data_IF_922442149672
#
_entry.id   IF_922442149672
#
_cell.length_a   1.000
_cell.length_b   1.000
_cell.length_c   1.000
_cell.angle_alpha   90.00
_cell.angle_beta   90.00
_cell.angle_gamma   90.00
#
_symmetry.space_group_name_H-M   'P 1'
#
loop_
_entity.id
_entity.type
_entity.pdbx_description
1 polymer ?
#
# COMPACT_ATOMS: atom_id res chain seq x y z
N UNK A 1 -0.33 4.21 -15.09
CA UNK A 1 -1.40 3.34 -14.47
C UNK A 1 -2.84 4.02 -14.28
N UNK A 2 -3.87 3.48 -14.79
CA UNK A 2 -4.98 3.75 -14.00
C UNK A 2 -5.19 3.04 -12.57
N UNK A 3 -6.05 3.20 -12.14
CA UNK A 3 -6.94 2.49 -10.89
C UNK A 3 -7.52 2.12 -11.65
N UNK A 4 -7.95 2.05 -12.63
CA UNK A 4 -9.42 0.27 -13.33
C UNK A 4 -8.52 -0.43 -13.88
N UNK A 5 -7.17 -0.11 -14.19
CA UNK A 5 -6.13 -0.84 -14.99
C UNK A 5 -6.09 -2.26 -14.02
N UNK A 6 -5.12 -1.44 -12.75
CA UNK A 6 -4.70 -2.29 -11.63
C UNK A 6 -5.59 -2.54 -10.64
N UNK A 7 -6.95 -2.75 -10.52
CA UNK A 7 -7.93 -3.53 -10.40
C UNK A 7 -7.97 -4.61 -11.46
N UNK A 8 -8.20 -4.67 -12.13
CA UNK A 8 -8.65 -5.47 -13.29
C UNK A 8 -7.78 -6.38 -13.05
N UNK A 9 -6.25 -5.84 -13.04
CA UNK A 9 -5.10 -6.94 -12.93
C UNK A 9 -5.14 -7.59 -11.52
N UNK A 10 -5.74 -7.02 -10.58
CA UNK A 10 -5.46 -8.24 -9.55
C UNK A 10 -6.39 -8.89 -9.37
N UNK A 11 -7.83 -8.96 -10.04
CA UNK A 11 -8.83 -9.73 -10.30
C UNK A 11 -8.63 -10.56 -10.80
N UNK A 12 -7.63 -10.95 -10.95
CA UNK A 12 -7.31 -12.60 -11.22
C UNK A 12 -7.81 -13.27 -10.74
N UNK A 13 -7.51 -13.55 -9.37
CA UNK A 13 -7.68 -14.71 -7.99
C UNK A 13 -8.96 -14.29 -7.80
N UNK A 14 -10.06 -13.16 -8.44
CA UNK A 14 -11.67 -13.19 -7.63
C UNK A 14 -12.47 -14.07 -7.35
N UNK A 15 -12.08 -15.74 -8.43
CA UNK A 15 -12.92 -16.88 -8.21
C UNK A 15 -12.31 -17.40 -6.95
N UNK A 16 -11.36 -17.08 -5.98
CA UNK A 16 -11.43 -17.73 -4.73
C UNK A 16 -11.89 -15.84 -3.49
N UNK A 17 -12.10 -15.81 -4.23
CA UNK A 17 -13.13 -14.52 -3.14
C UNK A 17 -12.58 -13.33 -3.16
N UNK A 18 -13.41 -12.35 -3.03
CA UNK A 18 -13.10 -10.96 -3.14
C UNK A 18 -14.43 -10.14 -2.26
N UNK A 19 -13.29 -9.16 -0.81
CA UNK A 19 -14.35 -8.66 -0.09
C UNK A 19 -13.70 -6.92 0.15
N UNK A 20 -14.29 -6.07 0.76
CA UNK A 20 -13.70 -4.82 0.60
C UNK A 20 -13.88 -4.56 2.00
N UNK A 21 -12.72 -4.08 2.68
CA UNK A 21 -13.05 -3.66 4.10
C UNK A 21 -13.91 -2.57 4.36
N UNK A 22 -14.09 -1.88 5.79
CA UNK A 22 -14.94 -0.71 5.68
C UNK A 22 -13.54 0.14 5.49
N UNK A 23 -12.43 0.54 5.71
CA UNK A 23 -11.42 1.04 5.45
C UNK A 23 -11.06 1.93 3.94
N UNK A 24 -11.99 0.88 3.38
CA UNK A 24 -11.94 0.77 1.40
C UNK A 24 -10.99 0.14 0.72
N UNK A 25 -10.01 -1.19 1.57
CA UNK A 25 -8.79 -1.69 0.85
C UNK A 25 -9.75 -3.34 0.24
N UNK A 26 -9.18 -3.10 -0.70
CA UNK A 26 -10.38 -4.10 -1.90
C UNK A 26 -8.94 -5.64 -1.56
N UNK A 27 -9.61 -6.55 -1.38
CA UNK A 27 -8.72 -7.74 -1.12
C UNK A 27 -9.48 -9.15 -1.48
N UNK A 28 -8.70 -9.36 -2.34
CA UNK A 28 -8.87 -10.42 -3.23
C UNK A 28 -7.85 -11.97 -3.42
N UNK A 29 -8.58 -12.90 -3.53
CA UNK A 29 -8.47 -14.28 -3.16
C UNK A 29 -7.83 -14.53 -2.19
N UNK A 30 -8.83 -15.04 -0.87
CA UNK A 30 -8.41 -15.85 0.27
C UNK A 30 -7.85 -16.80 -0.21
N UNK A 31 -6.59 -16.95 1.09
CA UNK A 31 -5.52 -17.66 1.18
C UNK A 31 -5.47 -18.47 2.36
N UNK A 32 -7.03 -19.00 2.64
CA UNK A 32 -6.40 -19.72 4.48
C UNK A 32 -5.23 -20.77 4.71
N UNK A 33 -4.80 -21.63 3.25
CA UNK A 33 -3.40 -22.85 3.44
C UNK A 33 -2.71 -21.73 3.72
N UNK A 34 -2.50 -20.50 3.60
CA UNK A 34 -0.76 -19.52 3.62
C UNK A 34 -0.62 -19.62 5.22
N UNK A 35 -2.03 -18.54 5.07
CA UNK A 35 -2.53 -18.08 6.95
C UNK A 35 -3.87 -17.39 6.93
N UNK A 36 -4.40 -17.77 8.37
CA UNK A 36 -5.58 -17.40 8.23
C UNK A 36 -6.21 -16.27 7.87
N UNK A 37 -5.53 -15.01 7.87
CA UNK A 37 -5.61 -13.85 7.45
C UNK A 37 -4.98 -13.35 5.69
N UNK A 38 -4.74 -14.70 5.46
CA UNK A 38 -3.93 -14.39 4.08
C UNK A 38 -4.85 -13.65 3.17
N UNK A 39 -4.74 -12.66 1.81
CA UNK A 39 -4.77 -12.36 0.88
C UNK A 39 -4.08 -12.16 -0.39
N UNK A 40 -4.14 -12.88 -1.39
CA UNK A 40 -3.04 -12.83 -2.44
C UNK A 40 -2.79 -11.68 -2.75
N UNK A 41 -4.22 -10.88 -3.22
CA UNK A 41 -3.70 -9.43 -3.96
C UNK A 41 -4.51 -8.13 -2.79
N UNK A 42 -4.20 -7.22 -1.84
CA UNK A 42 -4.97 -6.19 -1.87
C UNK A 42 -4.55 -4.91 -2.16
N UNK A 43 -5.63 -4.11 -2.65
CA UNK A 43 -5.21 -2.65 -2.99
C UNK A 43 -5.72 -1.90 -2.02
N UNK A 44 -5.16 -0.98 -1.82
CA UNK A 44 -5.82 -0.06 -0.85
C UNK A 44 -6.54 1.77 -1.72
N UNK A 45 -7.32 2.45 -0.58
CA UNK A 45 -7.70 3.25 -0.88
C UNK A 45 -6.54 4.22 -1.15
N UNK A 46 -6.86 5.19 -2.22
CA UNK A 46 -6.05 6.24 -2.47
C UNK A 46 -6.47 7.33 -1.09
N UNK A 47 -5.11 8.03 -1.31
CA UNK A 47 -4.65 8.76 -0.30
C UNK A 47 -4.87 10.11 -0.43
N UNK A 48 -5.20 11.12 0.86
CA UNK A 48 -5.70 12.80 -0.04
C UNK A 48 -4.26 13.46 0.26
N UNK A 49 -4.67 14.67 -0.87
CA UNK A 49 -3.38 15.57 -0.40
C UNK A 49 -3.08 15.95 0.83
N UNK A 50 -3.82 15.86 1.63
CA UNK A 50 -3.31 16.40 3.32
C UNK A 50 -2.63 15.10 3.70
N UNK A 51 -2.68 14.07 3.31
CA UNK A 51 -2.31 12.56 4.11
C UNK A 51 -0.53 12.59 3.31
N UNK A 52 -0.79 13.24 1.89
CA UNK A 52 0.54 12.99 1.34
C UNK A 52 0.97 14.15 2.01
N UNK A 53 0.81 15.36 1.89
CA UNK A 53 1.29 16.39 2.75
C UNK A 53 1.80 16.41 4.35
N UNK A 54 1.54 15.45 5.10
CA UNK A 54 1.70 15.02 6.27
C UNK A 54 2.91 14.48 6.34
N UNK A 55 3.01 13.70 5.50
CA UNK A 55 3.62 12.03 5.19
C UNK A 55 4.71 12.90 4.84
N UNK A 56 4.98 13.78 3.66
CA UNK A 56 6.28 14.65 3.28
C UNK A 56 6.96 15.36 4.41
N UNK A 57 6.05 16.02 5.12
CA UNK A 57 6.69 16.91 6.89
C UNK A 57 7.36 15.72 7.90
N UNK A 58 6.96 14.95 8.04
CA UNK A 58 7.50 13.79 8.49
C UNK A 58 8.44 13.14 8.19
N UNK A 59 8.91 12.86 6.84
CA UNK A 59 9.85 12.66 5.88
C UNK A 59 11.03 13.22 6.18
N UNK A 60 10.40 14.92 6.10
CA UNK A 60 11.52 15.77 5.85
C UNK A 60 11.84 16.39 4.48
N UNK A 61 11.63 15.16 3.27
CA UNK A 61 11.71 15.21 2.03
C UNK A 61 10.24 15.17 0.56
N UNK A 62 10.57 15.93 -0.20
CA UNK A 62 9.55 15.53 -0.59
C UNK A 62 9.20 14.16 -1.71
N UNK A 63 7.91 13.74 -1.94
CA UNK A 63 8.19 12.53 -2.46
C UNK A 63 7.59 12.77 -4.12
N UNK A 64 8.26 11.87 -4.60
CA UNK A 64 8.50 11.88 -6.15
C UNK A 64 6.97 12.59 -7.19
N UNK A 65 7.11 13.00 -7.83
CA UNK A 65 5.61 13.51 -8.45
C UNK A 65 4.53 12.14 -8.92
N UNK A 66 5.73 11.49 -9.43
CA UNK A 66 4.96 10.19 -10.37
C UNK A 66 4.25 9.31 -9.07
N UNK A 67 4.94 8.84 -8.06
CA UNK A 67 5.06 8.03 -6.71
C UNK A 67 3.67 8.78 -6.12
N UNK A 68 3.86 10.08 -5.83
CA UNK A 68 2.27 10.72 -5.56
C UNK A 68 1.38 10.59 -6.19
N UNK A 69 1.37 11.04 -7.26
CA UNK A 69 0.60 10.93 -8.22
C UNK A 69 -0.36 9.51 -7.77
N UNK A 70 0.43 8.09 -8.04
CA UNK A 70 0.10 7.08 -7.78
C UNK A 70 -0.75 6.84 -6.46
N UNK A 71 -0.11 7.50 -5.44
CA UNK A 71 -0.52 7.13 -3.94
C UNK A 71 -2.46 7.65 -4.30
N UNK A 72 -2.37 9.01 -4.75
CA UNK A 72 -3.42 9.96 -4.53
C UNK A 72 -4.75 9.33 -5.51
N UNK A 73 -4.37 8.86 -6.73
CA UNK A 73 -5.14 8.85 -7.85
C UNK A 73 -5.34 7.51 -8.47
N UNK A 74 -4.08 6.23 -7.80
CA UNK A 74 -4.22 5.03 -7.50
C UNK A 74 -4.64 3.97 -7.13
N UNK A 75 -3.76 3.85 -5.94
CA UNK A 75 -3.97 3.45 -4.59
C UNK A 75 -2.49 3.33 -3.46
N UNK A 76 -2.83 3.66 -2.40
CA UNK A 76 -2.04 3.97 -1.55
C UNK A 76 -1.22 3.03 -1.15
N UNK A 77 -0.37 1.99 -2.48
CA UNK A 77 0.35 0.78 -1.88
C UNK A 77 -0.52 0.05 -1.97
N UNK A 78 -0.03 -1.51 -2.18
CA UNK A 78 -0.54 -2.83 -2.88
C UNK A 78 0.35 -3.74 -2.50
N UNK A 79 -0.34 -4.88 -2.17
CA UNK A 79 -0.07 -6.61 -1.60
C UNK A 79 -0.33 -7.07 -3.22
N UNK A 80 0.86 -7.70 -3.69
CA UNK A 80 0.72 -8.58 -4.56
C UNK A 80 1.40 -10.21 -4.43
N UNK A 81 0.24 -11.21 -4.53
CA UNK A 81 0.61 -12.86 -4.55
C UNK A 81 1.29 -12.76 -2.03
N UNK A 82 0.64 -12.30 -1.78
CA UNK A 82 0.55 -12.28 -0.53
C UNK A 82 2.11 -11.86 -0.21
N UNK A 83 2.08 -10.64 -0.34
CA UNK A 83 3.38 -9.86 -0.39
C UNK A 83 5.04 -9.99 -0.93
N UNK A 84 4.86 -10.96 -2.14
CA UNK A 84 5.81 -11.06 -2.76
C UNK A 84 6.06 -9.58 -3.43
N UNK A 85 5.12 -9.34 -3.86
CA UNK A 85 5.40 -7.89 -4.28
C UNK A 85 4.95 -6.87 -3.97
N UNK A 86 5.36 -5.90 -3.25
CA UNK A 86 4.48 -4.79 -2.86
C UNK A 86 4.79 -3.59 -2.87
N UNK A 87 4.08 -2.16 -2.91
CA UNK A 87 4.53 -1.32 -2.90
C UNK A 87 3.87 -0.51 -1.64
N UNK A 88 4.30 0.51 -0.90
CA UNK A 88 4.66 0.97 0.22
C UNK A 88 3.74 2.16 0.25
N UNK A 89 2.97 2.50 1.00
CA UNK A 89 2.31 3.74 1.00
C UNK A 89 2.20 4.06 2.32
N UNK A 90 1.38 5.41 2.47
CA UNK A 90 0.92 5.63 4.22
C UNK A 90 0.23 4.85 5.30
N UNK A 91 0.50 4.47 5.89
CA UNK A 91 0.53 4.06 7.38
C UNK A 91 0.27 4.61 8.38
N UNK A 92 -1.16 4.85 9.02
CA UNK A 92 -1.55 5.12 10.26
C UNK A 92 -1.19 4.49 11.37
N UNK A 93 -2.08 3.40 11.46
CA UNK A 93 -2.20 2.29 12.29
C UNK A 93 -2.32 1.06 11.40
N UNK A 94 -2.13 -0.60 12.20
CA UNK A 94 -2.36 -1.70 11.85
C UNK A 94 -2.01 -2.95 12.54
N UNK A 95 -3.32 -3.14 12.48
CA UNK A 95 -3.97 -4.66 13.65
C UNK A 95 -4.15 -5.78 12.46
N UNK A 96 -3.08 -6.62 12.73
CA UNK A 96 -3.25 -7.82 11.51
C UNK A 96 -4.67 -8.72 11.59
N UNK A 97 -5.31 -8.71 12.83
CA UNK A 97 -6.41 -9.47 13.18
C UNK A 97 -7.69 -8.73 12.49
N UNK A 98 -7.15 -7.57 12.35
CA UNK A 98 -8.78 -6.59 11.69
C UNK A 98 -8.59 -6.19 10.35
N UNK A 99 -9.06 -6.59 9.62
CA UNK A 99 -9.39 -6.38 8.11
C UNK A 99 -9.11 -5.06 8.07
N UNK A 100 -10.35 -4.20 8.44
CA UNK A 100 -10.52 -3.19 8.58
C UNK A 100 -9.29 -2.11 9.19
N UNK A 101 -8.48 -2.18 9.67
CA UNK A 101 -7.58 -2.03 9.68
C UNK A 101 -6.39 -1.49 8.89
N UNK A 102 -6.65 -2.54 8.07
CA UNK A 102 -5.38 -2.97 6.91
C UNK A 102 -4.71 -1.90 6.34
N UNK A 103 -3.17 -1.68 6.09
CA UNK A 103 -2.77 -0.23 5.60
C UNK A 103 -1.82 -1.27 4.94
N UNK A 104 -0.98 -0.66 3.93
CA UNK A 104 0.17 -0.79 3.00
C UNK A 104 1.34 -1.02 3.76
N UNK A 105 2.08 -1.67 3.79
CA UNK A 105 3.30 -1.23 4.53
C UNK A 105 4.18 -0.06 4.48
N UNK A 106 4.71 0.64 5.46
CA UNK A 106 4.74 1.85 5.74
C UNK A 106 5.82 2.30 5.02
N UNK A 107 5.76 3.35 4.39
CA UNK A 107 6.75 4.05 3.02
C UNK A 107 7.52 5.15 3.93
N UNK A 108 7.56 5.33 5.17
CA UNK A 108 8.04 5.92 6.37
C UNK A 108 9.13 5.25 7.00
N UNK A 109 8.81 4.03 7.20
CA UNK A 109 9.74 3.08 7.74
C UNK A 109 11.01 2.68 6.95
N UNK A 110 10.75 2.84 5.04
CA UNK A 110 11.66 2.53 4.14
C UNK A 110 12.34 4.13 4.28
N UNK A 111 11.86 4.99 4.49
CA UNK A 111 12.49 6.23 4.47
C UNK A 111 13.80 6.38 5.54
N UNK A 112 12.91 5.88 7.01
CA UNK A 112 13.84 6.43 7.80
C UNK A 112 14.77 5.08 8.45
N UNK A 113 14.73 3.83 8.03
CA UNK A 113 14.82 2.63 8.69
C UNK A 113 15.71 1.62 7.81
N UNK A 114 15.59 1.71 6.55
CA UNK A 114 15.85 1.00 5.26
C UNK A 114 16.63 1.36 4.31
N UNK A 115 17.20 2.83 4.54
CA UNK A 115 17.86 4.08 3.92
C UNK A 115 19.86 2.77 3.64
N UNK A 116 20.33 3.02 2.85
CA UNK A 116 21.63 2.72 2.61
C UNK A 116 22.45 3.84 3.60
N UNK A 117 23.37 3.41 3.85
CA UNK A 117 24.56 4.36 4.80
C UNK A 117 24.88 5.45 4.22
N UNK A 118 25.26 5.39 2.78
CA UNK A 118 25.92 6.15 1.72
C UNK A 118 24.28 7.03 1.34
N UNK A 119 23.53 7.15 1.55
CA UNK A 119 22.49 7.85 0.73
C UNK A 119 22.05 9.42 1.92
N UNK A 120 22.32 10.37 0.94
CA UNK A 120 22.42 11.72 1.24
C UNK A 120 20.68 12.00 1.57
N UNK A 121 20.20 13.25 2.48
CA UNK A 121 19.13 13.19 3.14
C UNK A 121 17.91 13.77 2.01
N UNK A 122 18.28 14.13 1.11
CA UNK A 122 17.50 14.23 -0.10
C UNK A 122 17.06 12.90 -1.07
N UNK A 123 17.61 12.10 -0.98
CA UNK A 123 17.48 10.62 -1.36
C UNK A 123 16.35 9.73 -1.29
N UNK A 124 15.12 9.80 -2.14
CA UNK A 124 13.87 8.93 -1.75
C UNK A 124 14.19 7.68 -2.71
N UNK A 125 14.15 6.99 -1.43
CA UNK A 125 13.79 5.06 -1.89
C UNK A 125 12.45 4.54 -1.73
#
# INVERSE_FOLDING_TARGET
>A
MEKKELENLLMRFSHLGVTRSKNGALLIGKAPHIAEYAWLNVMYPCVTETEVCDLEKRLGVAIPKVYKDFLMNVSNGFDIMNCTLALHGCRTSYNRSDLDSWYPFNLEDVQKYERPKNATPEMFF
#
